data_IF_509849361625
#
_entry.id   IF_509849361625
#
_cell.length_a   1.000
_cell.length_b   1.000
_cell.length_c   1.000
_cell.angle_alpha   90.00
_cell.angle_beta   90.00
_cell.angle_gamma   90.00
#
_symmetry.space_group_name_H-M   'P 1'
#
loop_
_entity.id
_entity.type
_entity.pdbx_description
1 polymer ?
#
# COMPACT_ATOMS: atom_id res chain seq x y z
N UNK A 1 15.96 10.57 -23.24
CA UNK A 1 13.89 10.32 -23.30
C UNK A 1 14.26 9.01 -21.65
N UNK A 2 13.39 9.25 -21.10
CA UNK A 2 13.44 8.21 -20.04
C UNK A 2 12.49 7.31 -20.67
N UNK A 3 13.40 5.56 -19.90
CA UNK A 3 12.12 4.68 -20.43
C UNK A 3 11.16 4.62 -19.62
N UNK A 4 10.14 4.27 -20.57
CA UNK A 4 8.82 4.12 -20.49
C UNK A 4 8.54 3.76 -18.37
N UNK A 5 9.40 2.29 -18.36
CA UNK A 5 8.94 1.90 -16.43
C UNK A 5 9.96 2.81 -15.91
N UNK A 6 10.92 3.05 -16.26
CA UNK A 6 11.65 4.43 -15.35
C UNK A 6 10.91 5.84 -15.55
N UNK A 7 10.07 6.25 -16.27
CA UNK A 7 9.19 7.18 -16.37
C UNK A 7 7.69 7.02 -15.30
N UNK A 8 7.60 5.54 -15.25
CA UNK A 8 6.16 4.96 -14.54
C UNK A 8 7.00 4.66 -13.07
N UNK A 9 8.11 4.49 -12.77
CA UNK A 9 8.46 3.97 -11.53
C UNK A 9 8.63 5.61 -11.34
N UNK A 10 9.27 6.57 -11.73
CA UNK A 10 9.36 8.10 -10.94
C UNK A 10 8.07 8.46 -11.46
N UNK A 11 7.16 8.32 -12.03
CA UNK A 11 5.45 9.40 -11.52
C UNK A 11 5.21 8.12 -10.21
N UNK A 12 5.26 7.15 -10.05
CA UNK A 12 4.64 5.97 -9.26
C UNK A 12 5.19 6.50 -7.46
N UNK A 13 6.81 6.81 -7.92
CA UNK A 13 7.88 7.25 -6.14
C UNK A 13 7.46 8.77 -5.89
N UNK A 14 6.90 9.02 -7.19
CA UNK A 14 6.65 10.76 -6.86
C UNK A 14 5.42 10.61 -6.26
N UNK A 15 4.75 10.19 -7.21
CA UNK A 15 3.34 10.16 -5.97
C UNK A 15 3.52 9.47 -4.53
N UNK A 16 4.17 8.34 -4.95
CA UNK A 16 3.90 7.82 -3.21
C UNK A 16 4.78 8.14 -2.23
N UNK A 17 5.88 9.22 -2.52
CA UNK A 17 6.48 9.79 -1.44
C UNK A 17 5.84 11.19 -1.32
N UNK A 18 5.52 11.51 -1.72
CA UNK A 18 4.69 13.23 -1.52
C UNK A 18 3.13 12.64 -0.76
N UNK A 19 2.62 11.74 -1.18
CA UNK A 19 1.05 11.84 -0.32
C UNK A 19 1.07 11.01 0.70
N UNK A 20 2.25 10.33 1.03
CA UNK A 20 2.08 9.28 2.35
C UNK A 20 2.03 10.28 3.77
N UNK A 21 3.64 11.21 3.91
CA UNK A 21 3.88 11.48 5.13
C UNK A 21 3.37 12.94 5.57
N UNK A 22 3.11 13.70 4.40
CA UNK A 22 2.92 15.31 4.28
C UNK A 22 1.42 15.18 4.31
N UNK A 23 0.72 14.46 3.84
CA UNK A 23 -0.60 14.40 3.37
C UNK A 23 -1.40 13.46 4.83
N UNK A 24 -0.98 12.73 5.50
CA UNK A 24 -1.32 12.73 6.58
C UNK A 24 -0.96 13.69 7.62
N UNK A 25 0.40 14.15 7.77
CA UNK A 25 0.58 14.65 8.97
C UNK A 25 -0.48 16.30 8.38
N UNK A 26 -0.99 16.95 7.23
CA UNK A 26 -1.90 17.65 6.77
C UNK A 26 -2.82 17.37 6.90
N UNK A 27 -3.22 16.25 6.77
CA UNK A 27 -5.21 16.24 6.49
C UNK A 27 -5.59 16.11 8.18
N UNK A 28 -4.91 15.29 9.03
CA UNK A 28 -4.61 15.66 10.82
C UNK A 28 -5.27 16.78 11.30
N UNK A 29 -4.52 18.22 10.70
CA UNK A 29 -4.06 19.53 11.08
C UNK A 29 -5.32 19.98 10.32
N UNK A 30 -6.01 19.55 9.54
CA UNK A 30 -6.70 20.56 8.99
C UNK A 30 -8.23 20.60 8.56
N UNK A 31 -8.60 18.97 8.76
CA UNK A 31 -10.15 18.49 8.44
C UNK A 31 -10.19 17.07 9.46
N UNK A 32 -10.37 17.06 10.86
CA UNK A 32 -10.53 16.15 11.44
C UNK A 32 -12.31 15.57 11.06
N UNK A 33 -13.71 16.46 10.47
CA UNK A 33 -14.42 16.26 10.11
C UNK A 33 -14.81 15.24 9.33
N UNK A 34 -14.09 15.82 7.86
CA UNK A 34 -13.80 14.46 6.52
C UNK A 34 -13.40 13.37 6.69
N UNK A 35 -13.09 12.98 7.74
CA UNK A 35 -12.35 11.85 7.99
C UNK A 35 -13.75 10.82 8.10
N UNK A 36 -15.43 11.17 7.65
CA UNK A 36 -16.36 10.59 8.02
C UNK A 36 -16.12 9.01 6.51
N UNK A 37 -16.01 8.06 6.55
CA UNK A 37 -16.06 7.25 5.85
C UNK A 37 -14.98 6.16 4.63
N UNK A 38 -14.86 7.45 3.15
CA UNK A 38 -14.95 6.56 2.33
C UNK A 38 -13.78 6.75 0.91
N UNK A 39 -12.28 7.66 1.75
CA UNK A 39 -11.56 8.30 0.97
C UNK A 39 -10.02 7.09 0.90
N UNK A 40 -9.62 6.94 2.35
CA UNK A 40 -8.84 6.00 2.59
C UNK A 40 -8.92 5.10 2.31
N UNK A 41 -10.02 4.36 2.12
CA UNK A 41 -9.72 2.51 1.00
C UNK A 41 -9.38 2.81 0.14
N UNK A 42 -9.34 3.66 -1.03
CA UNK A 42 -8.81 3.81 -2.39
C UNK A 42 -7.56 3.59 -2.26
N UNK A 43 -6.47 4.50 -1.81
CA UNK A 43 -5.05 4.53 -1.50
C UNK A 43 -4.72 2.82 -1.18
N UNK A 44 -5.16 2.92 0.01
CA UNK A 44 -5.19 1.55 0.83
C UNK A 44 -4.95 0.12 -0.23
N UNK A 45 -6.29 0.14 -1.05
CA UNK A 45 -6.76 -0.78 -1.84
C UNK A 45 -5.74 -0.98 -2.94
N UNK A 46 -5.46 0.22 -3.80
CA UNK A 46 -4.37 0.89 -4.68
C UNK A 46 -3.76 -0.39 -4.50
N UNK A 47 -2.59 0.28 -3.40
CA UNK A 47 -1.40 -0.65 -2.92
C UNK A 47 -1.59 -1.76 -2.76
N UNK A 48 -2.18 -2.66 -2.08
CA UNK A 48 -2.82 -3.75 -2.41
C UNK A 48 -3.25 -4.47 -3.76
N UNK A 49 -3.66 -3.70 -3.98
CA UNK A 49 -3.93 -4.65 -5.92
C UNK A 49 -2.65 -4.56 -6.64
N UNK A 50 -1.44 -3.35 -6.59
CA UNK A 50 -0.20 -3.51 -7.06
C UNK A 50 0.27 -4.85 -6.84
N UNK A 51 0.29 -4.85 -5.24
CA UNK A 51 1.18 -5.53 -4.82
C UNK A 51 0.45 -7.43 -5.32
N UNK A 52 -0.94 -7.68 -5.18
CA UNK A 52 -1.24 -8.44 -5.51
C UNK A 52 -0.92 -8.56 -7.23
N UNK A 53 -0.67 -7.92 -7.62
CA UNK A 53 -0.38 -7.92 -9.16
C UNK A 53 0.92 -8.72 -9.53
N UNK A 54 2.05 -7.62 -8.52
CA UNK A 54 3.49 -8.38 -8.69
C UNK A 54 3.70 -9.46 -7.97
N UNK A 55 2.39 -10.03 -6.75
CA UNK A 55 2.58 -11.54 -5.82
C UNK A 55 2.68 -12.55 -7.09
N UNK A 56 1.65 -12.01 -8.29
CA UNK A 56 0.82 -13.22 -9.23
C UNK A 56 2.23 -13.19 -9.91
N UNK A 57 2.65 -12.64 -10.51
CA UNK A 57 4.04 -12.16 -11.42
C UNK A 57 5.07 -13.00 -10.90
N UNK A 58 5.30 -13.37 -9.80
CA UNK A 58 6.31 -13.99 -8.76
C UNK A 58 7.35 -12.87 -8.45
N UNK A 59 6.72 -11.71 -8.83
CA UNK A 59 7.58 -10.34 -8.29
C UNK A 59 7.90 -10.10 -6.90
N UNK A 60 7.92 -11.07 -6.35
CA UNK A 60 7.65 -11.00 -4.72
C UNK A 60 8.46 -10.03 -4.02
N UNK A 61 9.85 -9.46 -4.55
CA UNK A 61 10.23 -8.57 -3.49
C UNK A 61 10.10 -7.13 -3.89
N UNK A 62 8.77 -7.06 -5.20
CA UNK A 62 8.20 -5.59 -5.17
C UNK A 62 6.94 -5.63 -4.93
N UNK A 63 6.46 -6.44 -4.53
CA UNK A 63 5.06 -6.80 -4.00
C UNK A 63 5.25 -6.74 -2.20
N UNK A 64 6.05 -7.28 -1.82
CA UNK A 64 6.28 -6.64 -0.31
C UNK A 64 6.78 -5.66 0.60
N UNK A 65 7.20 -4.42 -0.39
CA UNK A 65 7.05 -3.27 0.46
C UNK A 65 5.89 -2.24 -0.03
N UNK A 66 5.20 -3.08 -1.12
CA UNK A 66 3.49 -2.37 -1.40
C UNK A 66 2.71 -3.12 -0.29
N UNK A 67 2.68 -4.09 -0.18
CA UNK A 67 2.04 -4.25 1.22
C UNK A 67 2.21 -4.08 2.75
N UNK A 68 3.24 -3.83 2.79
CA UNK A 68 4.11 -3.17 4.27
C UNK A 68 3.32 -1.82 4.25
N UNK A 69 3.37 -0.88 2.81
CA UNK A 69 3.04 0.30 3.09
C UNK A 69 1.54 0.46 3.03
N UNK A 70 0.67 -0.23 2.09
CA UNK A 70 -0.73 -0.70 2.85
C UNK A 70 -0.96 -0.86 4.03
N UNK A 71 -0.69 -1.95 4.83
CA UNK A 71 -0.60 -2.13 5.74
C UNK A 71 -0.63 -0.63 6.83
N UNK A 72 0.66 -0.31 6.92
CA UNK A 72 1.16 0.57 7.84
C UNK A 72 -0.23 1.67 7.86
N UNK A 73 -0.69 2.32 6.53
CA UNK A 73 -1.53 3.35 5.94
C UNK A 73 -3.30 2.31 7.01
N UNK A 74 -3.60 1.34 6.36
CA UNK A 74 -4.45 0.63 7.13
C UNK A 74 -4.56 0.49 8.45
N UNK A 75 -3.32 0.50 9.54
CA UNK A 75 -3.74 0.08 10.79
C UNK A 75 -3.93 1.65 11.32
N UNK A 76 -3.55 2.96 10.76
CA UNK A 76 -3.11 4.19 11.37
C UNK A 76 -4.32 4.74 10.77
N UNK A 77 -5.41 4.32 9.52
CA UNK A 77 -6.45 5.05 9.43
C UNK A 77 -7.89 4.15 9.63
N UNK A 78 -7.49 2.89 10.08
CA UNK A 78 -8.68 1.92 9.78
C UNK A 78 -9.25 0.99 11.12
N UNK A 79 -7.32 0.64 11.82
CA UNK A 79 -7.38 0.32 12.57
C UNK A 79 -6.74 -1.29 12.14
N UNK A 80 -6.40 -2.17 13.33
CA UNK A 80 -6.04 -3.26 13.55
C UNK A 80 -6.68 -4.38 12.79
N UNK A 81 -8.12 -4.41 13.00
CA UNK A 81 -9.22 -4.93 13.02
C UNK A 81 -9.78 -5.07 12.14
N UNK A 82 -9.58 -4.04 11.37
CA UNK A 82 -10.58 -3.36 10.08
C UNK A 82 -10.62 -4.43 8.86
N UNK A 83 -11.88 -4.76 8.18
CA UNK A 83 -11.79 -6.41 7.28
C UNK A 83 -10.43 -5.76 6.13
N UNK A 84 -10.54 -4.66 5.72
CA UNK A 84 -9.09 -4.24 4.96
C UNK A 84 -7.76 -3.96 5.41
N UNK A 85 -7.41 -3.62 7.05
CA UNK A 85 -6.52 -4.10 7.55
C UNK A 85 -5.93 -5.58 7.57
N UNK A 86 -7.31 -6.68 7.49
CA UNK A 86 -7.02 -8.26 7.99
C UNK A 86 -6.22 -8.54 6.23
N UNK A 87 -7.43 -8.23 5.29
CA UNK A 87 -7.21 -8.56 4.21
C UNK A 87 -5.13 -8.68 3.65
N UNK A 88 -4.93 -7.74 3.84
CA UNK A 88 -3.41 -7.16 3.35
C UNK A 88 -2.79 -7.66 3.94
N UNK A 89 -2.79 -7.87 5.43
CA UNK A 89 -1.84 -8.91 6.11
C UNK A 89 -1.79 -10.35 5.95
N UNK A 90 -3.34 -11.07 5.29
CA UNK A 90 -2.87 -12.24 4.88
C UNK A 90 -2.33 -12.09 3.58
N UNK A 91 -2.31 -11.18 2.89
CA UNK A 91 -1.80 -11.29 1.68
C UNK A 91 -0.23 -11.24 1.49
N UNK A 92 -0.02 -9.90 2.59
CA UNK A 92 1.81 -10.35 2.68
C UNK A 92 1.91 -11.53 3.39
N UNK A 93 1.56 -12.09 4.50
CA UNK A 93 1.76 -13.59 4.78
C UNK A 93 2.04 -14.86 3.91
N UNK A 94 0.80 -14.24 2.55
CA UNK A 94 0.88 -15.38 1.81
C UNK A 94 1.92 -15.27 0.55
N UNK A 95 1.96 -14.16 0.67
CA UNK A 95 3.71 -13.81 -0.07
C UNK A 95 5.08 -14.07 0.54
N UNK A 96 4.90 -13.93 1.72
CA UNK A 96 6.04 -14.16 2.05
C UNK A 96 6.62 -16.28 3.02
N UNK A 97 5.15 -16.88 2.39
CA UNK A 97 5.14 -18.24 2.58
C UNK A 97 5.93 -18.61 1.24
N UNK A 98 5.64 -18.21 0.53
CA UNK A 98 5.56 -18.59 -1.43
C UNK A 98 7.23 -17.88 -1.03
N UNK A 99 7.56 -16.80 -0.48
CA UNK A 99 9.26 -16.39 -1.04
C UNK A 99 10.12 -17.52 -0.55
N UNK A 100 9.75 -17.65 0.60
CA UNK A 100 10.16 -19.15 1.82
C UNK A 100 9.59 -20.31 1.27
N UNK A 101 9.59 -20.62 0.34
CA UNK A 101 9.06 -22.21 0.21
C UNK A 101 9.63 -23.10 1.11
N UNK A 102 9.50 -24.02 1.72
CA UNK A 102 10.07 -24.30 3.22
C UNK A 102 10.81 -25.59 2.51
N UNK A 103 12.19 -25.56 2.85
CA UNK A 103 12.62 -27.17 1.87
C UNK A 103 12.74 -28.17 2.71
#
# INVERSE_FOLDING_TARGET
MLDPKEFRNIIHQYFTEVTSQEFLANQKKYCPEIFEGDNYPNITENLNNLAKLYHSQGRYAEAEPLYLQALDIAEQALGENHPTTVKIRENLQTLRQQQHPSS
#
